data_IF_441896744264
#
_entry.id   IF_441896744264
#
_cell.length_a   1.000
_cell.length_b   1.000
_cell.length_c   1.000
_cell.angle_alpha   90.00
_cell.angle_beta   90.00
_cell.angle_gamma   90.00
#
_symmetry.space_group_name_H-M   'P 1'
#
loop_
_entity.id
_entity.type
_entity.pdbx_description
1 polymer ?
#
# COMPACT_ATOMS: atom_id res chain seq x y z
N UNK A 1 13.98 14.99 15.08
CA UNK A 1 15.40 14.68 13.97
C UNK A 1 14.16 14.27 12.38
N UNK A 2 14.27 15.64 11.78
CA UNK A 2 13.99 15.47 9.99
C UNK A 2 15.29 15.27 9.51
N UNK A 3 15.42 13.93 9.32
CA UNK A 3 16.19 13.95 8.23
C UNK A 3 15.26 13.97 6.53
N UNK A 4 16.18 14.38 5.82
CA UNK A 4 15.26 15.14 4.58
C UNK A 4 15.24 13.18 3.69
N UNK A 5 14.35 12.79 4.12
CA UNK A 5 14.09 11.61 3.38
C UNK A 5 13.20 11.69 2.77
N UNK A 6 13.63 10.94 0.96
CA UNK A 6 12.60 10.79 0.09
C UNK A 6 11.00 10.09 0.37
N UNK A 7 10.36 10.50 0.91
CA UNK A 7 9.11 10.07 1.10
C UNK A 7 8.55 9.24 0.54
N UNK A 8 8.67 9.90 -1.21
CA UNK A 8 7.81 9.09 -2.08
C UNK A 8 8.32 7.74 -2.35
N UNK A 9 9.93 7.53 -2.61
CA UNK A 9 10.42 6.26 -2.12
C UNK A 9 10.08 5.39 -0.99
N UNK A 10 9.83 6.01 0.14
CA UNK A 10 9.21 5.17 1.55
C UNK A 10 7.33 4.72 0.77
N UNK A 11 7.03 5.61 0.40
CA UNK A 11 5.80 5.52 0.10
C UNK A 11 5.85 3.57 -1.00
N UNK A 12 6.63 4.18 -1.68
CA UNK A 12 6.88 2.85 -3.21
C UNK A 12 6.87 2.07 -2.95
N UNK A 13 7.45 1.77 -1.86
CA UNK A 13 8.01 0.66 -0.92
C UNK A 13 7.45 -0.17 -0.02
N UNK A 14 6.36 0.76 1.04
CA UNK A 14 5.41 0.32 1.89
C UNK A 14 4.02 -0.47 0.64
N UNK A 15 3.68 0.35 -0.51
CA UNK A 15 3.28 -0.30 -1.62
C UNK A 15 3.00 -1.39 -2.05
N UNK A 16 4.59 -1.70 -2.77
CA UNK A 16 5.61 -2.56 -3.11
C UNK A 16 5.37 -4.07 -2.13
N UNK A 17 5.36 -3.63 -0.83
CA UNK A 17 5.09 -4.77 0.14
C UNK A 17 4.19 -5.17 0.80
N UNK A 18 3.12 -4.17 0.44
CA UNK A 18 1.70 -4.79 0.60
C UNK A 18 1.36 -5.93 -0.33
N UNK A 19 2.13 -6.37 -1.55
CA UNK A 19 1.83 -7.08 -2.12
C UNK A 19 2.10 -8.37 -1.64
N UNK A 20 2.65 -8.49 -0.78
CA UNK A 20 2.91 -10.15 0.15
C UNK A 20 2.08 -10.38 0.76
N UNK A 21 1.51 -9.28 0.82
CA UNK A 21 -0.12 -9.85 2.15
C UNK A 21 -1.41 -9.72 1.62
N UNK A 22 -1.38 -9.82 0.37
CA UNK A 22 -2.94 -9.79 -0.20
C UNK A 22 -3.49 -10.80 0.30
N UNK A 23 -4.64 -10.56 0.46
CA UNK A 23 -6.09 -11.04 0.52
C UNK A 23 -7.20 -11.16 0.89
N UNK A 24 -8.44 -11.86 0.34
CA UNK A 24 -9.65 -11.54 0.19
C UNK A 24 -9.76 -10.87 -0.62
N UNK A 25 -9.62 -10.96 -2.36
CA UNK A 25 -9.82 -10.41 -3.01
C UNK A 25 -11.49 -10.24 -3.35
N UNK A 26 -11.99 -9.11 -3.47
CA UNK A 26 -13.26 -8.41 -4.07
C UNK A 26 -13.05 -8.81 -5.49
N UNK A 27 -14.31 -9.48 -6.18
CA UNK A 27 -14.13 -9.61 -7.54
C UNK A 27 -15.32 -8.66 -8.21
N UNK A 28 -16.34 -7.89 -7.88
CA UNK A 28 -17.16 -7.16 -8.16
C UNK A 28 -16.39 -6.02 -8.06
N UNK A 29 -15.56 -5.69 -6.97
CA UNK A 29 -15.08 -3.98 -7.07
C UNK A 29 -13.72 -3.96 -7.45
N UNK A 30 -13.20 -5.04 -7.68
CA UNK A 30 -11.59 -5.40 -7.87
C UNK A 30 -10.36 -5.31 -6.84
N UNK A 31 -11.36 -4.92 -5.63
CA UNK A 31 -10.17 -4.03 -4.54
C UNK A 31 -9.83 -5.42 -4.08
N UNK A 32 -8.89 -5.53 -2.78
CA UNK A 32 -8.04 -6.31 -2.67
C UNK A 32 -7.55 -5.76 -0.37
N UNK A 33 -7.28 -6.93 0.06
CA UNK A 33 -6.65 -6.50 1.50
C UNK A 33 -5.44 -6.68 1.44
N UNK A 34 -4.47 -6.41 2.23
CA UNK A 34 -3.36 -6.36 2.63
C UNK A 34 -3.25 -5.49 4.20
N UNK A 35 -2.06 -6.48 5.05
CA UNK A 35 -1.67 -5.98 6.24
C UNK A 35 -1.74 -4.22 6.51
N UNK A 36 -2.08 -3.42 7.22
CA UNK A 36 -1.64 -2.39 7.10
C UNK A 36 -0.47 -1.99 8.46
N UNK A 37 0.54 -2.95 9.08
CA UNK A 37 1.26 -2.68 10.02
C UNK A 37 2.84 -1.83 9.44
N UNK A 38 2.49 -0.92 8.82
CA UNK A 38 3.50 0.07 8.28
C UNK A 38 3.39 1.27 8.22
N UNK A 39 4.33 2.29 8.70
CA UNK A 39 4.24 3.75 9.47
C UNK A 39 2.93 4.43 8.86
N UNK A 40 2.52 5.02 9.85
CA UNK A 40 1.22 5.49 9.59
C UNK A 40 1.42 7.49 8.46
N UNK A 41 2.21 7.52 8.49
CA UNK A 41 2.57 8.89 7.38
C UNK A 41 2.63 8.57 6.45
N UNK A 42 3.03 6.75 6.15
CA UNK A 42 3.72 6.92 4.65
C UNK A 42 1.68 6.19 4.16
N UNK A 43 1.12 5.26 5.10
CA UNK A 43 -0.74 4.80 4.99
C UNK A 43 -1.36 6.47 4.68
N UNK A 44 -1.10 7.37 5.29
CA UNK A 44 -2.13 8.59 4.91
C UNK A 44 -1.81 9.00 3.84
N UNK A 45 -0.38 9.51 3.45
CA UNK A 45 0.19 9.55 1.91
C UNK A 45 -0.63 9.22 0.93
N UNK A 46 -0.39 7.25 0.63
CA UNK A 46 -0.56 6.52 -0.05
C UNK A 46 -2.42 6.51 0.04
N UNK A 47 -2.95 6.84 1.22
CA UNK A 47 -4.27 7.04 1.08
C UNK A 47 -4.91 8.44 -0.07
N UNK A 48 -4.04 9.39 0.23
CA UNK A 48 -4.28 10.90 -0.41
C UNK A 48 -4.23 10.28 -1.96
N UNK A 49 -3.30 9.72 -2.16
CA UNK A 49 -2.81 9.18 -3.59
C UNK A 49 -4.03 8.51 -4.41
N UNK A 50 -4.99 7.63 -3.37
CA UNK A 50 -5.63 6.80 -3.57
C UNK A 50 -5.61 5.53 -4.24
N UNK A 51 -4.36 5.07 -3.45
CA UNK A 51 -3.64 3.67 -3.68
C UNK A 51 -4.66 2.65 -2.48
N UNK A 52 -5.30 3.23 -1.31
CA UNK A 52 -5.60 2.50 -0.23
C UNK A 52 -6.80 3.69 0.21
N UNK A 53 -7.66 2.28 0.67
CA UNK A 53 -8.82 3.27 1.80
C UNK A 53 -8.63 3.82 2.87
N UNK A 54 -8.92 4.49 3.32
CA UNK A 54 -9.00 4.97 4.71
C UNK A 54 -8.33 4.29 5.66
N UNK A 55 -7.51 4.20 6.11
CA UNK A 55 -6.36 3.12 6.81
C UNK A 55 -6.77 3.40 8.66
N UNK A 56 -7.68 4.56 8.77
CA UNK A 56 -8.38 4.71 10.22
C UNK A 56 -9.11 3.63 10.69
N UNK A 57 -8.50 3.16 11.78
CA UNK A 57 -9.28 2.47 12.32
C UNK A 57 -8.63 1.16 13.44
N UNK A 58 -9.78 0.00 13.39
CA UNK A 58 -9.35 -0.94 14.84
C UNK A 58 -8.74 -2.42 13.90
N UNK A 59 -9.07 -2.30 12.61
CA UNK A 59 -8.85 -3.25 11.39
C UNK A 59 -7.22 -3.53 11.36
N UNK A 60 -6.99 -5.04 11.58
CA UNK A 60 -5.04 -4.85 10.84
C UNK A 60 -5.25 -4.53 9.47
N UNK A 61 -5.54 -5.03 8.65
CA UNK A 61 -5.94 -4.67 7.11
C UNK A 61 -6.52 -3.48 6.66
N UNK A 62 -6.09 -3.10 5.42
CA UNK A 62 -6.56 -2.45 4.64
C UNK A 62 -7.15 -2.32 3.35
N UNK A 63 -7.64 -1.30 2.54
CA UNK A 63 -8.52 -2.55 1.25
C UNK A 63 -7.16 -1.47 0.78
N UNK A 64 -6.63 -1.82 -0.22
CA UNK A 64 -6.21 -1.76 -1.91
C UNK A 64 -7.48 -1.23 -2.66
N UNK A 65 -7.44 0.11 -3.31
CA UNK A 65 -8.22 0.34 -4.80
C UNK A 65 -7.43 -0.60 -5.65
N UNK A 66 -8.62 -0.51 -6.83
CA UNK A 66 -7.86 -1.63 -8.16
C UNK A 66 -6.64 -1.01 -8.65
N UNK A 67 -6.49 0.57 -8.27
CA UNK A 67 -5.11 1.21 -8.86
C UNK A 67 -3.91 0.76 -8.05
N UNK A 68 -4.29 1.13 -6.35
CA UNK A 68 -3.34 0.42 -5.82
C UNK A 68 -2.65 -1.18 -5.75
N UNK A 69 -3.53 -1.68 -6.08
CA UNK A 69 -3.32 -3.19 -6.50
C UNK A 69 -2.70 -3.43 -7.57
N UNK A 70 -2.77 -3.02 -8.77
CA UNK A 70 -1.63 -2.73 -9.48
C UNK A 70 -0.62 -2.51 -9.85
N UNK A 71 -0.31 -0.89 -8.98
CA UNK A 71 0.56 -0.49 -8.59
C UNK A 71 1.84 -1.29 -7.49
N UNK A 72 1.54 -1.91 -6.56
CA UNK A 72 1.33 -2.58 -5.60
C UNK A 72 2.60 -3.93 -6.30
N UNK A 73 1.85 -4.85 -7.02
CA UNK A 73 2.64 -5.86 -8.15
C UNK A 73 3.80 -5.35 -8.84
N UNK A 74 3.03 -4.05 -9.92
CA UNK A 74 4.13 -3.03 -10.46
C UNK A 74 5.39 -3.06 -9.75
N UNK A 75 5.67 -1.68 -8.43
CA UNK A 75 6.29 -1.65 -7.80
C UNK A 75 7.04 -2.98 -7.15
N UNK A 76 6.81 -3.97 -6.90
CA UNK A 76 7.58 -5.35 -5.85
C UNK A 76 8.36 -5.74 -7.28
N UNK A 77 7.71 -6.04 -8.19
CA UNK A 77 8.99 -6.39 -9.32
C UNK A 77 9.77 -5.80 -9.82
N UNK A 78 9.44 -4.33 -9.95
CA UNK A 78 10.84 -3.17 -10.47
C UNK A 78 11.24 -2.67 -9.08
N UNK A 79 11.08 -2.87 -8.03
CA UNK A 79 12.11 -2.74 -6.51
C UNK A 79 12.68 -4.23 -6.35
N UNK A 80 12.42 -5.43 -6.34
CA UNK A 80 12.68 -6.32 -5.67
C UNK A 80 12.85 -7.40 -6.74
N UNK A 81 12.61 -7.76 -7.70
CA UNK A 81 12.89 -8.76 -8.67
C UNK A 81 14.19 -8.47 -9.08
N UNK A 82 14.94 -9.78 -9.77
CA UNK A 82 15.93 -9.96 -9.88
C UNK A 82 16.17 -9.27 -11.62
#
# INVERSE_FOLDING_TARGET
>A
MKQDVDTDKIDEAVLALMFLTLHNEDRLFGTVRAWKSFDWDALDRLHAQGMILDPVGKAKSVVLTPEGRRRSEELFRRLFAK
#
